data_IF_441756438437
#
_entry.id   IF_441756438437
#
_cell.length_a   1.000
_cell.length_b   1.000
_cell.length_c   1.000
_cell.angle_alpha   90.00
_cell.angle_beta   90.00
_cell.angle_gamma   90.00
#
_symmetry.space_group_name_H-M   'P 1'
#
loop_
_entity.id
_entity.type
_entity.pdbx_description
1 polymer ?
#
# COMPACT_ATOMS: atom_id res chain seq x y z
N UNK A 1 19.42 -15.29 19.02
CA UNK A 1 20.28 -14.68 18.36
C UNK A 1 20.44 -13.71 19.03
N UNK A 2 21.44 -12.45 19.81
CA UNK A 2 21.39 -11.05 19.74
C UNK A 2 20.74 -10.28 18.99
N UNK A 3 20.01 -9.62 18.88
CA UNK A 3 19.70 -8.71 17.52
C UNK A 3 20.35 -7.35 17.99
N UNK A 4 21.39 -6.66 16.98
CA UNK A 4 21.89 -5.30 18.03
C UNK A 4 20.80 -4.42 17.14
N UNK A 5 21.24 -3.14 17.66
CA UNK A 5 20.61 -1.70 17.08
C UNK A 5 20.85 -1.40 15.86
N UNK A 6 22.02 -2.06 15.04
CA UNK A 6 22.57 -2.08 13.73
C UNK A 6 21.73 -2.86 12.98
N UNK A 7 21.25 -4.52 13.30
CA UNK A 7 20.68 -5.15 12.88
C UNK A 7 19.32 -4.80 12.38
N UNK A 8 18.55 -4.40 13.39
CA UNK A 8 17.16 -3.95 13.20
C UNK A 8 17.36 -2.31 12.59
N UNK A 9 18.22 -1.68 11.87
CA UNK A 9 18.19 -0.24 11.20
C UNK A 9 18.79 -0.57 9.80
N UNK A 10 19.06 -2.02 9.56
CA UNK A 10 19.57 -2.42 8.44
C UNK A 10 18.75 -3.21 7.62
N UNK A 11 17.64 -3.57 8.58
CA UNK A 11 16.44 -4.70 7.90
C UNK A 11 15.41 -3.16 8.52
N UNK A 12 15.24 -2.78 9.10
CA UNK A 12 13.96 -1.73 8.64
C UNK A 12 14.45 -0.57 7.45
N UNK A 13 15.65 -0.22 7.28
CA UNK A 13 16.13 0.24 6.17
C UNK A 13 15.75 -0.51 4.91
N UNK A 14 15.75 -1.18 4.99
CA UNK A 14 15.69 -2.60 3.26
C UNK A 14 14.33 -2.61 3.52
N UNK A 15 13.81 -2.61 4.26
CA UNK A 15 11.79 -2.79 3.86
C UNK A 15 11.57 -2.08 3.85
N UNK A 16 12.00 -0.67 4.21
CA UNK A 16 12.10 0.74 3.71
C UNK A 16 11.98 0.81 1.80
N UNK A 17 13.42 0.34 1.74
CA UNK A 17 13.43 0.30 0.27
C UNK A 17 13.04 -0.59 -0.68
N UNK A 18 12.11 -1.26 -0.10
CA UNK A 18 11.50 -2.85 -0.31
C UNK A 18 10.12 -1.90 -1.12
N UNK A 19 9.40 -1.82 0.11
CA UNK A 19 8.58 -1.16 0.03
C UNK A 19 7.90 -0.01 -0.67
N UNK A 20 9.38 0.93 -0.55
CA UNK A 20 9.13 2.61 -1.55
C UNK A 20 9.27 2.12 -3.07
N UNK A 21 10.41 1.01 -3.30
CA UNK A 21 10.52 0.35 -4.98
C UNK A 21 9.21 -0.21 -5.13
N UNK A 22 8.17 -0.74 -4.49
CA UNK A 22 7.05 -1.54 -4.99
C UNK A 22 6.00 -0.34 -5.38
N UNK A 23 5.89 0.86 -4.32
CA UNK A 23 5.07 2.28 -4.78
C UNK A 23 5.94 2.66 -5.61
N UNK A 24 6.38 3.07 -6.35
CA UNK A 24 7.27 3.71 -6.66
C UNK A 24 7.19 2.99 -8.43
N UNK A 25 7.35 1.69 -8.18
CA UNK A 25 7.13 0.90 -9.88
C UNK A 25 5.28 0.53 -9.69
N UNK A 26 4.39 0.71 -8.44
CA UNK A 26 2.84 0.64 -9.09
C UNK A 26 2.48 2.02 -8.91
N UNK A 27 3.15 3.39 -8.58
CA UNK A 27 2.61 4.70 -9.39
C UNK A 27 3.40 5.24 -10.37
N UNK A 28 4.33 4.34 -11.11
CA UNK A 28 5.30 4.63 -12.57
C UNK A 28 3.79 4.78 -13.61
N UNK A 29 3.43 4.08 -13.91
CA UNK A 29 2.50 4.08 -15.22
C UNK A 29 1.35 4.98 -14.52
N UNK A 30 0.79 5.17 -13.72
CA UNK A 30 -0.24 6.46 -13.91
C UNK A 30 0.13 7.20 -13.33
N UNK A 31 1.37 7.94 -13.02
CA UNK A 31 2.05 9.33 -13.14
C UNK A 31 2.49 9.47 -14.54
N UNK A 32 2.51 8.58 -15.75
CA UNK A 32 2.83 9.23 -17.21
C UNK A 32 1.48 8.83 -18.05
N UNK A 33 0.65 8.42 -17.41
CA UNK A 33 -1.09 8.10 -18.15
C UNK A 33 -0.94 8.83 -19.46
N UNK A 34 -0.96 10.25 -19.78
CA UNK A 34 -0.81 10.83 -21.07
C UNK A 34 -0.46 10.12 -21.86
N UNK A 35 1.00 10.28 -21.27
CA UNK A 35 2.33 9.78 -22.63
C UNK A 35 1.87 8.10 -23.11
N UNK A 36 1.39 7.54 -22.30
CA UNK A 36 1.02 5.94 -22.32
C UNK A 36 0.25 6.05 -23.47
N UNK A 37 -1.25 6.46 -23.04
CA UNK A 37 -2.56 6.73 -23.98
C UNK A 37 -2.30 7.34 -25.58
N UNK A 38 -1.67 8.60 -25.46
CA UNK A 38 -1.15 9.09 -26.61
C UNK A 38 -0.29 7.68 -27.67
N UNK A 39 0.64 7.66 -27.10
CA UNK A 39 1.69 6.66 -27.93
C UNK A 39 0.69 5.38 -28.42
N UNK A 40 -0.27 4.95 -27.75
CA UNK A 40 -1.26 3.86 -28.16
C UNK A 40 -2.50 4.23 -28.65
N UNK A 41 -2.92 5.17 -28.69
CA UNK A 41 -3.89 5.66 -29.76
C UNK A 41 -4.65 5.66 -28.61
N UNK A 42 -4.56 5.56 -27.29
CA UNK A 42 -6.02 5.31 -26.16
C UNK A 42 -5.80 6.53 -25.57
N UNK A 43 -7.38 6.09 -25.01
CA UNK A 43 -7.69 7.07 -23.74
C UNK A 43 -6.77 7.20 -22.41
N UNK A 44 -6.47 8.07 -22.04
CA UNK A 44 -5.44 7.49 -20.84
C UNK A 44 -6.22 7.06 -19.46
N UNK A 45 -7.50 7.33 -19.71
CA UNK A 45 -8.33 6.53 -18.80
C UNK A 45 -8.21 5.16 -18.61
N UNK A 46 -7.93 4.25 -19.77
CA UNK A 46 -8.00 2.98 -19.69
C UNK A 46 -5.78 2.59 -19.12
N UNK A 47 -5.71 3.43 -18.13
CA UNK A 47 -4.56 2.98 -17.38
C UNK A 47 -4.76 2.63 -16.50
N UNK A 48 -6.42 2.82 -15.95
CA UNK A 48 -7.05 1.79 -14.80
C UNK A 48 -7.16 0.65 -15.29
N UNK A 49 -6.65 -0.10 -15.82
CA UNK A 49 -6.76 -1.43 -16.25
C UNK A 49 -5.43 -2.23 -15.60
N UNK A 50 -4.78 -1.64 -15.87
CA UNK A 50 -3.33 -2.09 -15.40
C UNK A 50 -3.22 -2.40 -13.59
N UNK A 51 -3.78 -1.10 -13.22
CA UNK A 51 -3.98 -0.80 -11.82
C UNK A 51 -5.00 -1.74 -11.11
N UNK A 52 -6.05 -1.97 -11.90
CA UNK A 52 -7.19 -2.98 -11.48
C UNK A 52 -6.69 -4.06 -11.52
N UNK A 53 -5.50 -5.34 -12.57
CA UNK A 53 -5.06 -6.41 -12.76
C UNK A 53 -3.86 -6.45 -11.72
N UNK A 54 -3.03 -5.24 -11.34
CA UNK A 54 -2.40 -5.49 -10.22
C UNK A 54 -2.84 -5.77 -9.02
N UNK A 55 -4.15 -5.05 -8.39
CA UNK A 55 -4.89 -5.26 -7.50
C UNK A 55 -5.18 -7.00 -6.92
N UNK A 56 -5.89 -6.98 -7.96
CA UNK A 56 -6.48 -8.37 -8.27
C UNK A 56 -5.00 -9.39 -7.97
N UNK A 57 -4.21 -9.33 -8.56
CA UNK A 57 -3.01 -10.55 -8.53
C UNK A 57 -2.37 -9.83 -6.96
N UNK A 58 -2.29 -8.90 -6.47
CA UNK A 58 -1.74 -8.57 -5.75
C UNK A 58 -2.69 -9.75 -4.31
N UNK A 59 -3.97 -9.28 -4.43
CA UNK A 59 -4.34 -10.48 -3.27
C UNK A 59 -4.56 -12.15 -3.23
N UNK A 60 -4.39 -12.04 -4.87
CA UNK A 60 -3.78 -13.96 -4.96
C UNK A 60 -2.70 -13.94 -4.75
N UNK A 61 -1.47 -12.98 -4.78
CA UNK A 61 -0.26 -13.42 -4.23
C UNK A 61 -0.03 -13.35 -2.86
N UNK A 62 -0.44 -12.59 -2.25
CA UNK A 62 -0.59 -11.86 -1.00
C UNK A 62 -1.03 -13.48 0.18
N UNK A 63 -1.79 -14.19 -0.29
CA UNK A 63 -2.31 -15.44 -0.10
C UNK A 63 -1.34 -16.54 0.26
N UNK A 64 -0.50 -16.33 -0.98
CA UNK A 64 0.45 -17.49 -1.16
C UNK A 64 1.74 -16.85 -0.33
N UNK A 65 1.95 -16.12 -0.16
CA UNK A 65 3.06 -15.07 0.28
C UNK A 65 3.56 -15.94 1.87
N UNK A 66 2.35 -16.60 2.68
CA UNK A 66 3.11 -17.49 3.66
C UNK A 66 3.83 -18.62 3.53
N UNK A 67 2.90 -19.36 2.24
CA UNK A 67 4.02 -20.89 1.84
C UNK A 67 5.48 -19.88 1.26
N UNK A 68 5.99 -18.96 0.28
CA UNK A 68 6.82 -18.32 -0.25
C UNK A 68 7.99 -18.05 0.78
N UNK A 69 6.84 -17.53 1.97
CA UNK A 69 8.18 -16.98 3.10
C UNK A 69 8.65 -18.08 4.07
N UNK A 70 7.97 -19.17 4.12
CA UNK A 70 8.34 -20.49 4.77
C UNK A 70 9.62 -20.97 3.82
N UNK A 71 9.28 -21.18 3.04
CA UNK A 71 9.91 -22.39 2.35
C UNK A 71 11.39 -21.38 1.76
N UNK A 72 11.10 -20.10 0.98
CA UNK A 72 12.51 -19.36 0.66
C UNK A 72 12.83 -18.44 1.49
N UNK A 73 12.31 -18.17 2.38
CA UNK A 73 12.84 -17.24 3.60
C UNK A 73 11.85 -15.62 3.25
N UNK A 74 11.90 -14.86 4.35
CA UNK A 74 11.36 -13.88 4.28
C UNK A 74 12.49 -12.87 3.40
N UNK A 75 13.52 -12.56 3.51
CA UNK A 75 14.51 -11.69 3.07
C UNK A 75 14.53 -12.14 1.41
N UNK A 76 14.54 -13.45 1.01
CA UNK A 76 14.75 -13.71 -0.34
C UNK A 76 13.16 -13.74 -0.91
N UNK A 77 12.36 -13.58 -0.17
CA UNK A 77 10.68 -13.33 -0.69
C UNK A 77 10.79 -11.88 -0.90
N UNK A 78 11.32 -11.16 -0.11
CA UNK A 78 11.67 -9.28 -0.37
C UNK A 78 12.47 -9.22 -1.78
N UNK A 79 13.44 -9.90 -2.34
CA UNK A 79 14.33 -10.00 -3.03
C UNK A 79 13.71 -10.38 -4.29
N UNK A 80 12.93 -11.67 -3.98
CA UNK A 80 12.17 -12.49 -5.20
C UNK A 80 11.24 -11.52 -5.79
N UNK A 81 10.54 -10.51 -5.03
CA UNK A 81 9.69 -9.21 -5.01
C UNK A 81 10.25 -8.09 -5.78
N UNK A 82 11.50 -7.56 -5.56
CA UNK A 82 11.64 -6.64 -6.40
C UNK A 82 12.41 -7.44 -7.74
N UNK A 83 12.65 -8.44 -7.75
CA UNK A 83 13.62 -8.96 -9.13
C UNK A 83 12.26 -8.69 -10.22
N UNK A 84 10.45 -9.91 -9.53
CA UNK A 84 9.50 -9.66 -10.32
C UNK A 84 8.84 -7.82 -10.28
N UNK A 85 9.06 -6.73 -9.70
CA UNK A 85 9.13 -5.75 -10.17
C UNK A 85 10.11 -5.35 -11.30
N UNK A 86 11.63 -5.54 -11.24
CA UNK A 86 12.18 -5.36 -12.62
C UNK A 86 11.72 -5.91 -13.66
N UNK A 87 11.40 -7.46 -13.97
CA UNK A 87 10.49 -8.33 -14.79
C UNK A 87 9.43 -7.40 -15.65
N UNK A 88 8.37 -6.61 -14.70
CA UNK A 88 7.14 -6.18 -14.83
C UNK A 88 7.16 -5.18 -15.64
N UNK A 89 8.20 -4.19 -15.18
CA UNK A 89 8.57 -3.06 -15.82
C UNK A 89 9.28 -3.07 -17.57
N UNK A 90 10.43 -4.24 -17.14
CA UNK A 90 10.37 -4.68 -19.02
C UNK A 90 9.84 -5.11 -19.48
N UNK A 91 8.48 -5.49 -19.15
CA UNK A 91 7.61 -6.50 -20.21
C UNK A 91 6.37 -4.95 -20.40
N UNK A 92 6.49 -4.13 -19.50
CA UNK A 92 5.60 -2.55 -20.01
C UNK A 92 6.76 -1.31 -20.94
N UNK A 93 8.23 -2.51 -20.87
CA UNK A 93 8.94 -1.69 -22.45
C UNK A 93 8.85 -1.98 -24.05
N UNK A 94 7.58 -3.06 -23.88
CA UNK A 94 7.33 -3.77 -25.27
C UNK A 94 6.43 -2.74 -26.18
N UNK A 95 5.67 -2.00 -24.77
CA UNK A 95 4.65 -1.30 -25.34
C UNK A 95 3.67 -1.84 -26.28
N UNK A 96 2.62 -2.84 -25.82
CA UNK A 96 1.45 -3.40 -26.18
C UNK A 96 0.86 -4.13 -24.91
N UNK A 97 -0.62 -3.52 -24.95
CA UNK A 97 -1.69 -3.80 -24.29
C UNK A 97 -1.81 -5.06 -23.72
N UNK A 98 -1.03 -6.06 -24.29
CA UNK A 98 -1.00 -7.71 -24.21
C UNK A 98 0.16 -7.35 -22.64
N UNK A 99 1.53 -6.73 -23.45
CA UNK A 99 2.72 -7.09 -22.47
C UNK A 99 2.25 -6.21 -21.02
N UNK A 100 1.39 -4.87 -21.54
CA UNK A 100 0.68 -4.25 -20.03
C UNK A 100 -0.10 -4.95 -19.05
N UNK A 101 -0.88 -5.65 -19.74
CA UNK A 101 -1.74 -6.56 -18.97
C UNK A 101 -0.37 -7.82 -18.36
N UNK A 102 0.31 -8.59 -18.45
CA UNK A 102 1.48 -9.33 -18.14
C UNK A 102 1.91 -8.45 -17.21
N UNK A 103 2.67 -7.30 -18.04
CA UNK A 103 3.61 -6.89 -16.28
C UNK A 103 2.78 -6.35 -15.55
N UNK A 104 1.60 -6.21 -15.26
CA UNK A 104 0.65 -5.34 -14.12
C UNK A 104 0.86 -7.28 -13.46
N UNK A 105 -0.11 -8.21 -14.05
CA UNK A 105 -0.26 -9.73 -13.54
C UNK A 105 1.47 -9.69 -12.41
N UNK A 106 2.36 -9.48 -13.22
CA UNK A 106 3.76 -9.69 -12.32
C UNK A 106 4.29 -8.49 -11.55
N UNK A 107 3.16 -7.86 -11.56
CA UNK A 107 3.95 -6.32 -10.59
C UNK A 107 2.75 -6.26 -9.11
N UNK A 108 1.63 -7.19 -9.81
CA UNK A 108 0.53 -7.66 -8.83
C UNK A 108 1.20 -8.77 -7.34
N UNK A 109 1.87 -9.52 -8.08
CA UNK A 109 2.53 -11.04 -8.18
C UNK A 109 3.38 -10.15 -6.89
N UNK A 110 4.35 -8.92 -7.49
CA UNK A 110 5.20 -8.45 -6.19
C UNK A 110 4.93 -7.76 -5.47
N UNK A 111 3.80 -7.12 -6.11
CA UNK A 111 3.07 -6.31 -4.60
C UNK A 111 2.73 -6.97 -2.83
N UNK A 112 1.68 -7.99 -3.56
CA UNK A 112 1.41 -9.01 -2.45
C UNK A 112 2.44 -9.72 -1.97
N UNK A 113 3.49 -9.83 -2.04
CA UNK A 113 4.83 -10.07 -1.65
C UNK A 113 5.31 -9.00 -1.15
N UNK A 114 4.99 -8.01 -0.70
CA UNK A 114 6.06 -6.60 0.08
C UNK A 114 5.66 -6.94 1.21
N UNK A 115 4.61 -7.14 2.01
CA UNK A 115 3.95 -7.17 3.56
C UNK A 115 4.49 -8.41 4.23
N UNK A 116 4.30 -9.81 3.55
CA UNK A 116 3.88 -10.80 4.35
C UNK A 116 5.49 -10.98 4.94
N UNK A 117 6.17 -10.69 4.08
CA UNK A 117 7.67 -11.19 4.25
C UNK A 117 8.51 -9.96 5.35
N UNK A 118 7.71 -9.21 5.57
CA UNK A 118 8.39 -7.88 6.50
C UNK A 118 7.81 -7.78 7.56
N UNK A 119 5.84 -8.20 7.72
CA UNK A 119 5.96 -8.70 9.07
C UNK A 119 6.44 -10.11 9.72
N UNK A 120 6.84 -11.25 8.75
CA UNK A 120 7.21 -11.69 9.61
C UNK A 120 9.11 -11.70 9.89
N UNK A 121 9.92 -10.68 9.47
CA UNK A 121 11.06 -10.08 9.76
C UNK A 121 10.94 -9.44 11.05
N UNK A 122 9.88 -8.58 10.73
CA UNK A 122 10.00 -7.35 11.80
C UNK A 122 9.18 -7.97 13.14
N UNK A 123 8.58 -8.77 12.92
CA UNK A 123 8.22 -9.38 14.33
C UNK A 123 9.17 -10.05 14.83
N UNK A 124 10.66 -10.80 14.19
CA UNK A 124 11.52 -11.27 14.63
C UNK A 124 12.55 -10.03 15.83
N UNK A 125 12.37 -9.02 15.34
CA UNK A 125 13.49 -7.89 15.89
C UNK A 125 12.36 -6.79 16.70
N UNK A 126 11.69 -6.80 16.50
CA UNK A 126 10.49 -5.45 17.73
C UNK A 126 10.22 -5.74 18.81
N UNK A 127 10.81 -5.01 19.73
CA UNK A 127 10.12 -5.02 20.63
C UNK A 127 8.77 -4.83 21.24
N UNK A 128 7.81 -5.03 22.28
CA UNK A 128 6.35 -4.51 22.53
C UNK A 128 6.51 -3.20 22.17
N UNK A 129 7.21 -2.69 23.01
CA UNK A 129 7.42 -0.78 23.26
C UNK A 129 7.68 -0.16 21.61
N UNK A 130 8.04 -0.67 20.77
CA UNK A 130 8.46 0.19 19.54
C UNK A 130 7.96 -0.92 18.10
N UNK A 131 7.34 -1.78 18.38
CA UNK A 131 6.32 -2.66 17.44
C UNK A 131 6.20 -1.68 16.38
N UNK A 132 4.21 -1.06 16.27
CA UNK A 132 3.73 -0.09 16.28
C UNK A 132 4.21 1.29 15.68
N UNK A 133 5.33 1.66 16.36
CA UNK A 133 6.39 2.78 15.63
C UNK A 133 7.46 1.94 14.12
N UNK A 134 7.95 1.23 14.28
CA UNK A 134 9.03 0.11 13.83
C UNK A 134 8.17 0.37 12.40
N UNK A 135 6.89 -0.75 12.80
CA UNK A 135 5.84 -1.21 11.42
C UNK A 135 5.58 -0.12 10.54
N UNK A 136 5.17 0.92 11.63
CA UNK A 136 5.14 2.26 10.92
C UNK A 136 5.38 3.39 9.77
N UNK A 137 7.27 3.53 10.44
CA UNK A 137 8.03 3.69 9.67
C UNK A 137 8.48 2.80 8.60
N UNK A 138 8.67 1.50 8.57
CA UNK A 138 8.68 0.68 7.26
C UNK A 138 7.35 1.40 6.20
N UNK A 139 5.89 1.63 6.76
CA UNK A 139 5.05 1.67 5.63
C UNK A 139 5.19 3.16 5.29
N UNK A 140 6.13 4.34 5.69
CA UNK A 140 6.70 5.96 4.47
C UNK A 140 7.15 5.25 3.77
N UNK A 141 7.76 4.24 2.99
CA UNK A 141 7.96 3.70 1.82
C UNK A 141 6.85 4.19 0.75
N UNK A 142 6.07 3.65 1.22
CA UNK A 142 4.91 4.08 -0.19
C UNK A 142 4.77 5.31 -0.12
N UNK A 143 4.07 6.28 0.71
CA UNK A 143 4.63 7.44 0.01
C UNK A 143 5.65 8.41 -0.51
N UNK A 144 6.79 8.13 -0.01
CA UNK A 144 8.17 8.10 -0.34
C UNK A 144 8.15 7.97 -1.99
N UNK A 145 7.75 6.37 -2.06
CA UNK A 145 7.95 5.96 -3.63
C UNK A 145 6.72 6.45 -4.49
N UNK A 146 5.50 7.13 -4.13
CA UNK A 146 4.53 7.61 -4.55
C UNK A 146 5.36 8.88 -5.15
N UNK A 147 5.43 9.90 -4.36
CA UNK A 147 6.50 10.97 -4.48
C UNK A 147 7.92 10.67 -5.54
N UNK A 148 8.35 9.83 -4.89
CA UNK A 148 9.19 9.55 -6.36
C UNK A 148 8.90 9.19 -8.20
N UNK A 149 7.92 8.59 -7.57
CA UNK A 149 7.28 8.30 -9.06
C UNK A 149 6.83 9.85 -9.90
N UNK A 150 6.26 10.23 -9.18
CA UNK A 150 5.50 11.81 -9.48
C UNK A 150 6.64 12.92 -9.86
N UNK A 151 7.97 12.63 -9.24
CA UNK A 151 8.70 13.45 -9.75
C UNK A 151 9.94 13.01 -10.82
N UNK A 152 9.94 11.20 -10.81
CA UNK A 152 10.90 11.26 -11.73
C UNK A 152 10.47 10.79 -13.06
N UNK A 153 8.87 9.85 -12.77
CA UNK A 153 8.57 9.43 -14.14
C UNK A 153 7.98 10.34 -14.94
N UNK A 154 7.48 11.93 -15.19
CA UNK A 154 7.39 12.43 -15.93
C UNK A 154 7.95 12.94 -17.22
N UNK A 155 9.53 13.73 -16.25
CA UNK A 155 10.38 14.24 -16.68
C UNK A 155 10.86 13.14 -17.45
N UNK A 156 11.28 11.81 -17.24
CA UNK A 156 12.29 10.82 -17.96
C UNK A 156 11.50 10.56 -19.05
N UNK A 157 10.16 10.16 -18.82
CA UNK A 157 9.31 9.95 -19.76
C UNK A 157 9.32 11.02 -21.21
N UNK A 158 8.66 12.23 -20.87
CA UNK A 158 9.10 13.43 -21.76
C UNK A 158 10.26 13.71 -22.76
N UNK A 159 11.78 13.15 -21.70
CA UNK A 159 12.98 13.52 -22.56
C UNK A 159 13.13 12.01 -23.55
N UNK A 160 13.27 10.76 -22.84
CA UNK A 160 13.91 9.38 -23.07
C UNK A 160 12.88 8.43 -23.98
N UNK A 161 11.15 9.31 -23.41
CA UNK A 161 10.45 8.17 -24.29
C UNK A 161 9.96 7.29 -23.06
N UNK A 162 8.34 7.03 -22.81
CA UNK A 162 8.17 6.19 -21.96
C UNK A 162 8.50 4.98 -21.38
N UNK A 163 8.19 4.03 -22.71
CA UNK A 163 9.60 2.94 -22.34
C UNK A 163 10.28 2.96 -22.27
N UNK A 164 11.65 3.76 -22.25
CA UNK A 164 12.64 3.91 -21.57
C UNK A 164 12.61 3.90 -20.40
N UNK A 165 11.82 5.16 -19.71
CA UNK A 165 11.27 5.42 -18.53
C UNK A 165 11.62 4.40 -17.33
N UNK A 166 11.12 3.34 -18.19
CA UNK A 166 10.71 1.99 -17.31
C UNK A 166 12.20 1.80 -16.91
N UNK A 167 13.25 1.74 -17.18
CA UNK A 167 14.47 1.40 -16.93
C UNK A 167 15.22 1.70 -15.61
N UNK A 168 14.28 3.26 -15.45
CA UNK A 168 14.39 3.65 -14.12
C UNK A 168 14.23 2.46 -12.57
N UNK A 169 12.82 2.29 -12.57
CA UNK A 169 12.22 0.93 -11.73
C UNK A 169 13.31 -0.05 -11.87
N UNK A 170 13.69 -0.74 -13.19
CA UNK A 170 14.39 -1.47 -13.48
C UNK A 170 15.70 -1.88 -12.61
N UNK A 171 16.52 -0.90 -12.87
CA UNK A 171 17.54 -0.82 -12.13
C UNK A 171 17.81 -0.59 -10.69
N UNK A 172 16.61 0.30 -10.11
CA UNK A 172 16.53 0.50 -8.71
C UNK A 172 16.01 -0.52 -8.24
N UNK A 173 15.38 -0.92 -9.05
CA UNK A 173 14.89 -2.68 -7.80
C UNK A 173 16.22 -3.63 -8.11
N UNK A 174 17.12 -3.48 -9.30
CA UNK A 174 18.15 -4.93 -9.26
C UNK A 174 18.90 -4.48 -8.07
N UNK A 175 19.37 -3.18 -8.34
CA UNK A 175 20.17 -2.71 -7.28
C UNK A 175 19.93 -2.77 -6.09
N UNK A 176 18.85 -2.70 -5.30
CA UNK A 176 18.13 -3.05 -4.12
C UNK A 176 18.05 -4.66 -3.74
N UNK A 177 18.19 -4.98 -4.99
CA UNK A 177 17.75 -6.62 -4.41
C UNK A 177 19.27 -7.33 -4.65
N UNK A 178 20.11 -6.93 -5.59
CA UNK A 178 21.51 -7.30 -5.08
C UNK A 178 22.06 -6.85 -3.86
N UNK A 179 21.96 -5.93 -3.55
CA UNK A 179 22.58 -5.29 -2.30
C UNK A 179 22.19 -5.86 -0.95
N UNK A 180 20.53 -6.50 -1.08
CA UNK A 180 20.06 -7.34 0.08
C UNK A 180 20.63 -8.71 0.06
N UNK A 181 21.62 -8.90 -0.90
CA UNK A 181 22.35 -10.61 -1.01
C UNK A 181 23.40 -10.99 -0.27
N UNK A 182 24.30 -10.25 0.04
CA UNK A 182 24.96 -10.63 1.97
C UNK A 182 24.60 -10.92 3.28
N UNK A 183 23.50 -10.49 3.03
CA UNK A 183 22.38 -10.57 4.79
C UNK A 183 21.46 -11.39 4.54
N UNK A 184 21.22 -12.28 3.49
CA UNK A 184 20.27 -13.44 3.30
C UNK A 184 21.02 -15.01 3.97
N UNK A 185 21.97 -14.95 4.60
CA UNK A 185 22.23 -16.24 4.86
C UNK A 185 21.86 -16.20 6.62
N UNK A 186 21.64 -14.99 6.98
CA UNK A 186 21.91 -14.36 8.42
C UNK A 186 19.79 -14.02 8.63
N UNK A 187 19.35 -13.97 7.37
CA UNK A 187 17.88 -13.35 8.01
C UNK A 187 16.88 -14.84 7.45
N UNK A 188 17.14 -15.67 6.63
CA UNK A 188 16.90 -17.02 6.29
C UNK A 188 17.04 -18.13 7.34
N UNK A 189 17.63 -18.19 8.39
CA UNK A 189 17.91 -19.12 8.63
C UNK A 189 16.47 -20.56 9.14
N UNK A 190 14.94 -19.74 9.16
CA UNK A 190 14.02 -20.43 9.80
C UNK A 190 13.10 -20.74 8.77
N UNK A 191 14.17 -20.72 7.51
CA UNK A 191 13.17 -21.55 6.20
C UNK A 191 13.15 -22.61 6.29
N UNK A 192 12.52 -23.68 5.99
CA UNK A 192 11.91 -25.04 5.76
C UNK A 192 11.85 -25.17 4.42
N UNK A 193 13.18 -25.87 3.52
CA UNK A 193 13.03 -26.22 2.44
C UNK A 193 11.98 -27.17 1.87
N UNK A 194 11.49 -27.99 2.56
CA UNK A 194 10.27 -28.96 2.04
C UNK A 194 8.82 -28.05 2.56
N UNK A 195 8.67 -26.85 3.00
CA UNK A 195 7.37 -26.28 2.84
C UNK A 195 7.02 -26.20 1.77
N UNK A 196 5.94 -26.88 1.41
CA UNK A 196 4.76 -26.26 0.19
C UNK A 196 4.40 -24.97 -0.05
N UNK A 197 4.86 -24.43 -1.19
CA UNK A 197 4.74 -22.80 -1.43
C UNK A 197 2.93 -23.29 -1.55
N UNK A 198 2.39 -23.96 -2.87
CA UNK A 198 0.88 -23.68 -2.80
C UNK A 198 0.43 -24.27 -1.87
N UNK A 199 -0.54 -23.97 -0.73
CA UNK A 199 -0.93 -24.82 0.10
C UNK A 199 -2.89 -23.83 -0.16
N UNK A 200 -3.28 -25.15 0.52
CA UNK A 200 -4.69 -24.45 0.21
C UNK A 200 -5.05 -23.17 1.02
N UNK A 201 -5.55 -21.93 -0.03
CA UNK A 201 -5.36 -20.62 0.61
C UNK A 201 -6.55 -20.22 1.65
N UNK A 202 -7.24 -21.24 1.36
CA UNK A 202 -9.00 -21.05 2.15
C UNK A 202 -7.99 -21.64 3.44
N UNK A 203 -7.43 -22.28 4.07
CA UNK A 203 -6.72 -22.40 4.94
C UNK A 203 -5.70 -21.15 5.64
N UNK A 204 -5.86 -20.45 5.21
CA UNK A 204 -4.99 -19.31 5.62
C UNK A 204 -6.11 -18.01 6.02
N UNK A 205 -7.04 -18.05 5.32
CA UNK A 205 -8.05 -16.93 5.42
C UNK A 205 -9.07 -17.79 6.46
N UNK A 206 -9.15 -19.41 6.76
CA UNK A 206 -9.84 -20.10 7.83
C UNK A 206 -8.87 -19.88 8.96
N UNK A 207 -7.50 -19.65 8.96
CA UNK A 207 -7.04 -19.33 10.16
C UNK A 207 -7.36 -17.78 10.96
N UNK A 208 -7.38 -17.08 9.91
CA UNK A 208 -7.85 -15.63 10.22
C UNK A 208 -9.01 -15.47 10.97
N UNK A 209 -10.27 -16.01 10.77
CA UNK A 209 -11.46 -16.33 11.13
C UNK A 209 -11.60 -17.00 12.28
N UNK A 210 -10.71 -18.16 12.73
CA UNK A 210 -10.54 -18.99 13.70
C UNK A 210 -9.97 -18.23 15.27
N UNK A 211 -9.13 -16.66 14.65
CA UNK A 211 -8.76 -16.00 15.70
C UNK A 211 -9.27 -14.74 15.70
N UNK A 212 -10.54 -15.04 16.91
CA UNK A 212 -11.17 -14.25 17.11
C UNK A 212 -11.06 -12.45 17.29
N UNK A 213 -10.07 -12.14 18.01
CA UNK A 213 -9.46 -10.66 17.38
C UNK A 213 -8.89 -10.14 16.10
N UNK A 214 -8.33 -11.18 15.66
CA UNK A 214 -7.26 -11.31 14.29
C UNK A 214 -8.77 -11.35 12.85
N UNK A 215 -9.39 -11.71 13.54
CA UNK A 215 -10.50 -11.38 12.20
C UNK A 215 -11.58 -10.14 12.12
N UNK A 216 -11.40 -9.78 12.98
CA UNK A 216 -12.13 -7.80 13.22
C UNK A 216 -10.76 -6.81 12.97
N UNK A 217 -10.11 -7.24 13.29
CA UNK A 217 -9.08 -6.52 12.12
C UNK A 217 -8.53 -7.01 11.03
N UNK A 218 -8.93 -8.16 10.65
CA UNK A 218 -8.76 -8.42 8.96
C UNK A 218 -10.17 -7.53 8.35
N UNK A 219 -11.23 -7.47 8.89
CA UNK A 219 -12.44 -6.75 8.41
C UNK A 219 -12.34 -4.97 8.26
N UNK A 220 -11.48 -4.94 9.62
CA UNK A 220 -10.97 -3.34 10.00
C UNK A 220 -10.53 -3.25 8.62
N UNK A 221 -8.85 -3.32 8.22
CA UNK A 221 -8.18 -3.75 6.73
C UNK A 221 -9.09 -3.68 5.39
N UNK A 222 -9.98 -4.11 5.67
CA UNK A 222 -11.18 -4.02 4.61
C UNK A 222 -11.46 -2.81 4.58
N UNK A 223 -12.23 -2.42 5.24
CA UNK A 223 -13.08 -0.56 5.35
C UNK A 223 -11.84 0.13 5.57
N UNK A 224 -10.73 0.36 5.83
CA UNK A 224 -9.63 1.32 5.73
C UNK A 224 -9.10 1.30 4.64
N UNK A 225 -8.57 0.30 3.61
CA UNK A 225 -8.07 0.24 2.57
C UNK A 225 -9.08 0.62 1.54
N UNK A 226 -10.57 0.60 1.84
CA UNK A 226 -11.62 1.32 0.69
C UNK A 226 -11.61 2.53 1.02
N UNK A 227 -11.56 2.97 2.23
CA UNK A 227 -11.43 4.55 2.51
C UNK A 227 -10.43 5.27 2.08
N UNK A 228 -9.06 4.57 1.71
CA UNK A 228 -7.79 4.86 1.58
C UNK A 228 -8.01 5.33 0.16
N UNK A 229 -8.36 4.20 -1.09
CA UNK A 229 -8.61 4.22 -2.28
C UNK A 229 -9.71 5.11 -2.79
N UNK A 230 -10.74 5.40 -2.13
CA UNK A 230 -12.01 6.40 -2.29
C UNK A 230 -11.58 7.38 -2.10
N UNK A 231 -10.49 7.86 -0.94
CA UNK A 231 -9.73 9.34 -0.99
C UNK A 231 -9.02 9.47 -2.41
N UNK A 232 -8.28 9.20 -2.41
CA UNK A 232 -7.46 8.88 -3.33
C UNK A 232 -7.72 8.84 -4.73
N UNK A 233 -8.94 8.89 -5.06
CA UNK A 233 -9.65 8.70 -6.37
C UNK A 233 -10.69 9.70 -6.32
N UNK A 234 -11.34 10.07 -5.36
CA UNK A 234 -12.61 11.35 -5.63
C UNK A 234 -12.15 12.49 -5.04
N UNK A 235 -11.59 12.58 -4.15
CA UNK A 235 -11.12 13.69 -3.47
C UNK A 235 -10.90 15.25 -4.28
N UNK A 236 -10.20 14.83 -5.45
CA UNK A 236 -10.33 15.75 -6.50
C UNK A 236 -11.35 16.03 -7.33
N UNK A 237 -12.46 14.89 -7.75
CA UNK A 237 -13.69 15.19 -8.52
C UNK A 237 -14.65 15.86 -7.27
N UNK A 238 -14.47 15.51 -6.05
CA UNK A 238 -15.52 16.15 -4.50
C UNK A 238 -15.11 17.81 -4.79
N UNK A 239 -14.21 17.99 -4.56
CA UNK A 239 -13.56 19.14 -4.39
C UNK A 239 -13.79 20.13 -6.19
N UNK A 240 -13.93 19.64 -6.83
CA UNK A 240 -14.27 20.33 -7.95
C UNK A 240 -15.87 20.12 -8.26
N UNK A 241 -16.44 19.52 -7.98
CA UNK A 241 -17.84 19.12 -8.17
C UNK A 241 -18.99 19.98 -7.23
N UNK A 242 -18.25 19.94 -5.84
CA UNK A 242 -19.26 19.77 -4.89
C UNK A 242 -18.91 21.40 -4.24
N UNK A 243 -17.55 21.49 -4.36
CA UNK A 243 -16.59 22.90 -4.12
C UNK A 243 -16.63 23.78 -4.81
N UNK A 244 -16.84 23.71 -5.86
CA UNK A 244 -16.37 24.48 -7.40
C UNK A 244 -15.10 25.24 -7.00
N UNK A 245 -14.11 24.34 -6.69
CA UNK A 245 -12.49 24.33 -6.83
C UNK A 245 -11.72 24.45 -8.53
N UNK A 246 -11.03 25.08 -8.57
CA UNK A 246 -10.05 24.88 -9.87
C UNK A 246 -9.04 23.68 -9.43
N UNK A 247 -9.37 22.75 -11.07
CA UNK A 247 -8.06 21.57 -10.49
C UNK A 247 -6.89 21.74 -10.47
N UNK A 248 -6.26 22.57 -10.08
CA UNK A 248 -5.07 23.15 -9.45
C UNK A 248 -5.17 23.05 -7.97
N UNK A 249 -6.29 23.60 -7.43
CA UNK A 249 -6.63 24.19 -6.04
C UNK A 249 -7.18 22.27 -5.61
N UNK A 250 -8.02 21.68 -6.34
CA UNK A 250 -8.22 20.45 -6.06
C UNK A 250 -7.00 19.35 -5.82
N UNK A 251 -6.23 20.00 -6.51
CA UNK A 251 -5.00 19.15 -6.63
C UNK A 251 -4.24 19.08 -5.58
N UNK A 252 -4.10 20.38 -4.59
CA UNK A 252 -3.51 20.85 -3.87
C UNK A 252 -4.48 20.10 -2.52
N UNK A 253 -5.12 19.93 -2.25
CA UNK A 253 -6.51 19.23 -1.28
C UNK A 253 -5.60 17.80 -1.25
N UNK A 254 -5.51 17.06 -2.54
CA UNK A 254 -5.34 15.70 -2.27
C UNK A 254 -3.25 15.58 -2.32
N UNK A 255 -2.99 16.55 -2.29
CA UNK A 255 -1.21 16.59 -1.98
C UNK A 255 -1.88 17.10 -0.53
N UNK A 256 -2.41 17.38 0.01
CA UNK A 256 -2.52 17.67 1.64
C UNK A 256 -2.40 16.32 1.94
N UNK A 257 -3.53 15.70 1.49
CA UNK A 257 -3.62 13.99 2.19
C UNK A 257 -2.43 13.30 2.34
N UNK A 258 -2.15 13.74 0.67
CA UNK A 258 -0.28 12.64 0.95
C UNK A 258 0.42 12.84 1.39
N UNK A 259 0.61 14.46 2.05
CA UNK A 259 1.68 14.94 3.15
C UNK A 259 0.84 14.42 4.47
N UNK A 260 0.15 14.98 4.87
CA UNK A 260 -1.00 14.43 5.60
C UNK A 260 -0.37 12.58 6.12
N UNK A 261 -0.30 11.73 5.53
CA UNK A 261 -0.28 10.33 5.26
C UNK A 261 1.20 10.03 6.27
N UNK A 262 2.17 11.07 5.79
CA UNK A 262 3.51 10.66 6.27
C UNK A 262 3.81 10.85 7.50
N UNK A 263 3.22 11.92 7.84
CA UNK A 263 2.52 12.33 9.44
C UNK A 263 1.99 11.50 10.47
N UNK A 264 1.01 11.17 9.76
CA UNK A 264 0.00 9.95 10.20
C UNK A 264 0.64 8.99 10.72
N UNK A 265 1.00 7.88 9.78
CA UNK A 265 1.85 6.53 9.90
C UNK A 265 3.08 6.90 11.15
N UNK A 266 3.56 7.63 11.07
CA UNK A 266 4.67 7.76 12.10
C UNK A 266 4.24 8.09 13.40
N UNK A 267 3.45 9.31 13.40
CA UNK A 267 2.74 9.49 14.55
C UNK A 267 1.75 8.92 15.40
N UNK A 268 0.72 8.12 14.33
CA UNK A 268 -0.08 6.80 14.98
C UNK A 268 0.70 5.67 15.47
N UNK A 269 1.76 4.97 14.80
CA UNK A 269 2.92 4.44 15.22
C UNK A 269 3.45 4.43 16.41
N UNK A 270 3.94 5.72 16.56
CA UNK A 270 3.68 6.48 18.27
C UNK A 270 3.24 6.48 19.39
N UNK A 271 2.15 6.84 18.57
CA UNK A 271 0.85 7.13 19.59
C UNK A 271 -0.06 5.67 20.20
N UNK A 272 0.48 4.93 18.99
CA UNK A 272 -0.21 3.13 19.66
C UNK A 272 0.90 2.38 20.62
N UNK A 273 1.97 3.05 20.71
CA UNK A 273 2.93 2.23 21.41
C UNK A 273 3.02 2.96 22.74
N UNK A 274 2.86 4.59 22.26
CA UNK A 274 3.08 5.56 24.28
C UNK A 274 1.07 4.71 25.18
N UNK A 275 0.22 4.47 23.80
CA UNK A 275 -0.62 3.88 24.90
C UNK A 275 -0.61 2.47 25.31
N UNK A 276 0.39 1.61 24.51
CA UNK A 276 0.64 0.25 24.64
C UNK A 276 -0.55 -0.69 24.09
N UNK A 277 -1.73 0.23 23.06
CA UNK A 277 -2.78 -0.91 22.72
C UNK A 277 -3.25 -0.31 21.49
N UNK A 278 -2.71 -0.61 20.11
CA UNK A 278 -2.84 -0.88 18.98
C UNK A 278 -4.64 -0.30 18.25
N UNK A 279 -5.26 -1.77 18.90
CA UNK A 279 -6.26 -1.77 18.96
C UNK A 279 -7.28 0.15 18.98
N UNK A 280 -6.86 0.20 20.30
CA UNK A 280 -7.47 1.61 20.93
C UNK A 280 -6.64 2.52 19.67
N UNK A 281 -5.79 2.50 19.08
CA UNK A 281 -5.14 3.49 18.14
C UNK A 281 -6.48 3.62 16.56
N UNK A 282 -6.92 2.31 16.14
CA UNK A 282 -7.02 1.43 15.36
C UNK A 282 -8.22 2.35 15.47
N UNK A 283 -9.11 2.07 16.61
CA UNK A 283 -10.46 2.80 17.05
C UNK A 283 -10.32 4.40 16.71
N UNK A 284 -9.52 4.97 17.90
CA UNK A 284 -9.38 5.98 17.32
C UNK A 284 -9.07 7.00 16.02
N UNK A 285 -8.62 5.72 15.44
CA UNK A 285 -7.91 6.48 13.72
C UNK A 285 -9.27 6.22 12.88
N UNK A 286 -10.44 5.29 13.15
CA UNK A 286 -11.86 5.04 12.76
C UNK A 286 -12.47 6.17 13.07
N UNK A 287 -12.77 6.70 14.27
CA UNK A 287 -13.16 7.40 14.91
C UNK A 287 -13.07 8.97 14.24
N UNK A 288 -11.96 9.32 13.97
CA UNK A 288 -11.62 10.47 13.28
C UNK A 288 -11.57 10.93 12.03
N UNK A 289 -11.53 9.35 11.38
CA UNK A 289 -11.84 9.29 9.99
C UNK A 289 -13.75 9.11 9.51
N UNK A 290 -14.70 8.78 10.58
CA UNK A 290 -15.68 9.03 10.44
C UNK A 290 -16.42 10.26 10.89
N UNK A 291 -15.23 11.06 11.87
CA UNK A 291 -15.84 12.44 11.73
C UNK A 291 -15.66 13.38 10.70
N UNK A 292 -14.24 13.18 9.82
CA UNK A 292 -14.14 13.82 8.70
C UNK A 292 -14.86 13.55 7.90
N UNK A 293 -15.72 11.80 7.45
CA UNK A 293 -16.55 12.07 6.80
C UNK A 293 -17.88 12.93 7.11
N UNK A 294 -18.49 12.51 8.17
CA UNK A 294 -19.32 13.62 8.32
C UNK A 294 -19.14 15.32 7.96
N UNK A 295 -17.92 15.66 8.36
CA UNK A 295 -17.67 17.16 7.43
C UNK A 295 -17.43 17.27 6.50
N UNK A 296 -17.53 16.14 5.60
CA UNK A 296 -17.51 16.16 4.20
C UNK A 296 -19.14 16.73 3.60
N UNK A 297 -19.92 16.50 4.33
CA UNK A 297 -21.22 16.66 4.34
C UNK A 297 -21.63 17.85 4.06
N UNK A 298 -20.93 18.76 5.22
CA UNK A 298 -21.07 20.03 5.35
C UNK A 298 -20.15 21.00 4.51
N UNK A 299 -19.32 20.59 3.56
CA UNK A 299 -18.49 21.20 2.44
C UNK A 299 -19.44 22.08 1.46
N UNK A 300 -19.02 23.10 1.48
CA UNK A 300 -19.46 24.08 0.78
C UNK A 300 -18.86 24.94 -0.16
N UNK A 301 -19.16 25.90 -1.49
CA UNK A 301 -17.81 26.75 -2.17
C UNK A 301 -17.94 27.83 -1.06
N UNK A 302 -18.67 28.09 0.08
CA UNK A 302 -18.18 29.60 0.95
C UNK A 302 -17.69 28.53 2.23
N UNK A 303 -17.05 27.82 2.12
CA UNK A 303 -16.10 27.23 3.05
C UNK A 303 -14.71 28.49 2.85
N UNK A 304 -13.89 29.09 3.68
CA UNK A 304 -12.52 29.14 3.38
C UNK A 304 -11.88 28.48 3.04
N UNK A 305 -10.89 28.18 1.88
CA UNK A 305 -10.07 27.26 1.76
C UNK A 305 -9.32 26.72 2.24
N UNK A 306 -8.90 27.11 3.69
CA UNK A 306 -7.79 26.94 4.41
C UNK A 306 -8.38 25.90 5.47
N UNK A 307 -9.88 25.93 5.65
CA UNK A 307 -10.52 24.88 6.17
C UNK A 307 -10.84 23.64 5.19
N UNK A 308 -11.09 23.62 4.10
CA UNK A 308 -11.29 22.63 2.96
C UNK A 308 -10.04 22.05 3.33
N UNK A 309 -8.65 22.30 3.08
CA UNK A 309 -7.56 21.87 3.30
C UNK A 309 -7.06 21.29 4.55
N UNK A 310 -7.17 21.70 5.55
CA UNK A 310 -7.32 21.58 6.99
C UNK A 310 -8.08 20.08 7.00
N UNK A 311 -9.38 19.88 6.70
CA UNK A 311 -10.09 18.42 6.54
C UNK A 311 -9.30 17.68 5.88
N UNK A 312 -8.88 17.90 4.57
CA UNK A 312 -8.09 17.04 3.75
C UNK A 312 -6.97 16.69 4.60
N UNK A 313 -6.57 17.34 5.07
CA UNK A 313 -5.01 17.21 6.26
C UNK A 313 -5.27 15.76 7.55
N UNK A 314 -6.42 16.37 8.01
CA UNK A 314 -7.21 15.90 8.96
C UNK A 314 -7.59 14.37 8.25
N UNK A 315 -7.89 14.14 6.98
CA UNK A 315 -8.32 13.26 6.69
C UNK A 315 -7.35 12.22 6.03
N UNK A 316 -6.58 12.71 5.79
CA UNK A 316 -5.09 12.07 5.12
C UNK A 316 -4.27 11.36 6.16
N UNK A 317 -4.53 12.45 7.35
CA UNK A 317 -3.75 11.94 8.75
C UNK A 317 -4.00 10.20 9.18
N UNK A 318 -5.46 10.44 9.34
CA UNK A 318 -5.88 9.00 9.27
C UNK A 318 -6.56 7.89 8.31
N UNK A 319 -7.12 8.71 7.30
CA UNK A 319 -7.44 7.92 6.55
C UNK A 319 -6.41 7.01 5.42
N UNK A 320 -5.21 7.34 5.68
CA UNK A 320 -3.94 6.86 5.01
C UNK A 320 -2.67 6.46 5.79
N UNK A 321 -2.81 6.94 7.62
CA UNK A 321 -1.69 6.51 8.28
C UNK A 321 -2.03 5.01 8.96
N UNK A 322 -2.73 4.57 8.85
CA UNK A 322 -3.38 3.22 9.71
C UNK A 322 -2.81 1.73 9.34
N UNK A 323 -1.82 1.65 8.22
CA UNK A 323 -1.47 0.49 7.72
C UNK A 323 -0.59 -0.11 8.45
N UNK A 324 0.84 1.25 9.27
CA UNK A 324 1.72 0.47 10.13
C UNK A 324 0.99 -0.03 11.28
N UNK A 325 0.04 0.00 12.18
CA UNK A 325 -0.25 0.02 13.33
C UNK A 325 -1.19 -1.39 12.84
N UNK A 326 -1.85 -1.60 11.79
CA UNK A 326 -2.77 -2.40 11.35
C UNK A 326 -1.75 -3.73 11.15
N UNK A 327 -0.71 -3.50 10.88
CA UNK A 327 0.40 -4.91 10.22
C UNK A 327 0.97 -4.66 11.64
N UNK A 328 1.49 -3.78 12.51
CA UNK A 328 1.64 -4.50 13.93
C UNK A 328 0.78 -5.58 14.71
N UNK A 329 -0.73 -4.67 14.33
CA UNK A 329 -1.56 -5.70 15.43
C UNK A 329 -1.70 -7.04 14.50
N UNK A 330 -2.08 -7.28 13.25
CA UNK A 330 -1.62 -8.34 12.97
C UNK A 330 -0.86 -9.50 13.04
N UNK A 331 0.62 -8.68 13.52
CA UNK A 331 1.73 -9.56 13.89
C UNK A 331 2.04 -10.02 15.34
N UNK A 332 0.99 -8.95 15.78
CA UNK A 332 0.56 -9.54 17.78
C UNK A 332 -0.05 -10.69 18.07
N UNK A 333 -1.28 -10.48 16.65
CA UNK A 333 -2.04 -11.51 17.34
C UNK A 333 -2.11 -13.12 16.62
N UNK A 334 -1.12 -13.04 16.01
CA UNK A 334 -0.73 -14.23 15.07
C UNK A 334 0.20 -15.18 15.91
N UNK A 335 -0.09 -16.30 15.78
CA UNK A 335 1.09 -17.18 16.28
C UNK A 335 2.10 -16.94 15.59
N UNK A 336 3.52 -16.82 16.17
CA UNK A 336 4.89 -16.75 16.01
C UNK A 336 5.02 -17.08 14.61
N UNK A 337 5.21 -18.29 14.31
CA UNK A 337 5.60 -19.18 13.17
C UNK A 337 4.71 -18.69 11.86
N UNK A 338 3.01 -18.49 12.06
CA UNK A 338 2.21 -18.03 10.83
C UNK A 338 2.21 -16.75 10.46
N UNK A 339 3.12 -15.87 11.27
CA UNK A 339 2.97 -14.13 11.19
C UNK A 339 2.87 -13.91 9.63
N UNK A 340 3.87 -14.63 9.03
CA UNK A 340 2.90 -14.42 7.55
C UNK A 340 1.88 -15.28 6.53
N UNK A 341 1.59 -15.87 7.18
CA UNK A 341 0.83 -16.27 6.84
C UNK A 341 -0.91 -15.74 7.15
N UNK A 342 -0.85 -15.61 8.27
CA UNK A 342 -1.83 -14.23 8.90
C UNK A 342 -1.89 -13.21 8.24
N UNK A 343 -0.62 -12.29 8.10
CA UNK A 343 -0.45 -10.93 7.28
C UNK A 343 -0.86 -11.27 6.03
N UNK A 344 -0.39 -12.39 5.06
CA UNK A 344 -0.97 -12.41 3.73
C UNK A 344 -3.05 -12.91 3.77
N UNK A 345 -3.18 -13.10 4.30
CA UNK A 345 -4.83 -13.36 4.20
C UNK A 345 -5.44 -12.32 5.01
N UNK A 346 -4.73 -11.57 5.87
CA UNK A 346 -5.35 -10.24 6.53
C UNK A 346 -5.38 -9.49 4.82
N UNK A 347 -4.17 -9.47 4.96
CA UNK A 347 -4.01 -8.33 3.03
C UNK A 347 -4.84 -8.39 1.98
N UNK A 348 -5.14 -10.41 1.75
CA UNK A 348 -5.89 -10.08 0.76
C UNK A 348 -7.57 -9.57 1.27
N UNK A 349 -7.86 -9.69 2.54
CA UNK A 349 -8.93 -8.88 2.90
C UNK A 349 -8.93 -7.45 2.78
N UNK A 350 -8.41 -6.77 2.91
CA UNK A 350 -7.25 -5.48 2.95
C UNK A 350 -7.68 -5.34 1.42
N UNK A 351 -7.26 -5.73 0.76
CA UNK A 351 -6.78 -5.74 -0.96
C UNK A 351 -8.67 -5.64 -2.00
N UNK A 352 -9.18 -6.33 -1.19
CA UNK A 352 -10.64 -6.21 -1.14
C UNK A 352 -11.38 -5.19 -0.86
N UNK A 353 -10.88 -5.01 0.00
CA UNK A 353 -11.43 -3.36 0.45
C UNK A 353 -10.85 -2.16 -0.79
N UNK A 354 -9.28 -2.18 -1.08
CA UNK A 354 -9.05 -1.28 -2.06
C UNK A 354 -9.90 -1.27 -3.18
N UNK A 355 -10.10 -2.60 -3.62
CA UNK A 355 -10.54 -3.05 -4.81
C UNK A 355 -12.26 -2.45 -4.70
N UNK A 356 -12.61 -3.07 -4.13
CA UNK A 356 -14.07 -2.93 -3.51
C UNK A 356 -14.54 -1.21 -3.62
N UNK A 357 -14.09 -0.53 -2.51
CA UNK A 357 -13.76 1.21 -2.42
C UNK A 357 -14.43 1.67 -2.92
N UNK A 358 -13.74 1.86 -4.24
CA UNK A 358 -14.04 3.11 -5.48
C UNK A 358 -15.54 2.82 -6.19
N UNK A 359 -15.87 1.12 -6.26
CA UNK A 359 -17.01 0.81 -6.84
C UNK A 359 -17.90 0.65 -6.28
N UNK A 360 -17.90 0.45 -4.56
CA UNK A 360 -19.47 0.74 -3.71
C UNK A 360 -19.72 2.43 -3.72
N UNK A 361 -18.61 2.95 -3.46
CA UNK A 361 -18.55 4.19 -3.87
C UNK A 361 -19.27 5.21 -5.08
N UNK A 362 -18.93 4.49 -6.04
CA UNK A 362 -19.85 5.30 -7.31
C UNK A 362 -21.20 4.39 -7.52
N UNK A 363 -21.23 3.49 -6.85
CA UNK A 363 -22.47 2.77 -6.85
C UNK A 363 -23.34 3.49 -5.42
N UNK A 364 -22.90 3.93 -4.89
CA UNK A 364 -23.81 4.83 -3.61
C UNK A 364 -23.95 6.59 -4.33
N UNK A 365 -22.96 7.04 -5.14
CA UNK A 365 -23.14 8.01 -5.76
C UNK A 365 -24.35 8.25 -6.17
N UNK A 366 -25.06 7.54 -7.11
CA UNK A 366 -26.29 7.01 -8.06
C UNK A 366 -27.24 7.39 -7.24
N UNK A 367 -27.11 7.36 -5.84
CA UNK A 367 -28.26 7.37 -4.57
C UNK A 367 -28.02 8.41 -4.25
N UNK A 368 -26.90 9.37 -3.88
CA UNK A 368 -26.78 10.70 -3.04
C UNK A 368 -26.43 11.73 -3.98
N UNK A 369 -26.29 11.43 -4.98
CA UNK A 369 -25.94 12.70 -5.89
C UNK A 369 -24.94 13.45 -5.99
N UNK A 370 -24.36 13.49 -4.81
CA UNK A 370 -22.93 14.39 -4.45
C UNK A 370 -21.83 13.73 -3.98
N UNK A 371 -20.37 13.64 -4.30
CA UNK A 371 -19.57 13.30 -4.11
C UNK A 371 -19.01 13.60 -2.21
N UNK A 372 -19.32 14.63 -1.38
CA UNK A 372 -18.74 15.24 -0.32
C UNK A 372 -20.06 13.83 0.59
N UNK A 373 -21.60 13.95 0.03
CA UNK A 373 -22.66 13.33 0.92
C UNK A 373 -22.20 11.23 0.83
N UNK A 374 -21.77 11.34 -0.42
CA UNK A 374 -21.59 9.98 -0.97
C UNK A 374 -20.04 9.14 0.42
N UNK A 375 -18.91 10.29 0.98
CA UNK A 375 -18.13 9.88 2.21
C UNK A 375 -18.66 9.30 3.45
N UNK A 376 -19.98 9.18 3.15
CA UNK A 376 -20.88 8.78 4.61
C UNK A 376 -20.98 6.96 4.54
N UNK A 377 -20.92 6.28 3.20
CA UNK A 377 -21.19 5.13 2.81
C UNK A 377 -19.56 4.05 2.87
#
# INVERSE_FOLDING_TARGET
MTISRTDTVIVVGFLILVQGTGALAGFWLPAIAPEVGQSLGLSPSLIAYPVLILYIFAMISSLMAGGIVRRLGAWRSSQAALILIGVSHLMFMNGSLLFLALGSIILGGAYGLLTPPASHLLSKIVTPKNRNLIFSIRFTGVPLGGILAGLLAPPVALEYGWRESMIVTIVISLVIAISMQPFRKRWDRDRLKSAKIFRNPISDICLVWKLSALKWVALSGLCMGAIQTTLTTYTVTMLVEDANYTLIAAGIGLSAIQFASVFGRVGWGWFADRIENGLTALMIIAAIGALCAVLTIFLSPSWPQILIYLLCFCFGLVGMGWNGVYASEIARLSPSEEVGRTTGASFFITFSGVFLGPVVFASAYTITGTYSTTFLV
#
